data_IF_672918443081
#
_entry.id   IF_672918443081
#
_cell.length_a   1.000
_cell.length_b   1.000
_cell.length_c   1.000
_cell.angle_alpha   90.00
_cell.angle_beta   90.00
_cell.angle_gamma   90.00
#
_symmetry.space_group_name_H-M   'P 1'
#
loop_
_entity.id
_entity.type
_entity.pdbx_description
1 polymer ?
#
# COMPACT_ATOMS: atom_id res chain seq x y z
N UNK A 1 -28.09 -10.58 34.21
CA UNK A 1 -28.92 -10.88 35.35
C UNK A 1 -30.23 -11.77 34.55
N UNK A 2 -29.26 -13.21 34.71
CA UNK A 2 -30.40 -14.42 34.22
C UNK A 2 -31.65 -14.05 34.32
N UNK A 3 -32.62 -14.53 33.38
CA UNK A 3 -34.28 -14.41 33.69
C UNK A 3 -34.94 -15.87 33.76
N UNK A 4 -33.84 -16.59 33.64
CA UNK A 4 -34.49 -18.25 33.84
C UNK A 4 -33.81 -19.09 35.28
N UNK A 5 -34.27 -19.64 35.61
CA UNK A 5 -33.67 -20.54 36.61
C UNK A 5 -32.62 -21.76 36.52
N UNK A 6 -32.59 -22.08 34.87
CA UNK A 6 -31.85 -23.18 34.31
C UNK A 6 -31.45 -22.56 33.04
N UNK A 7 -30.40 -22.79 32.66
CA UNK A 7 -29.48 -22.59 31.41
C UNK A 7 -28.69 -23.78 30.70
N UNK A 8 -28.42 -23.96 29.33
CA UNK A 8 -27.68 -24.54 28.64
C UNK A 8 -26.89 -24.44 28.98
N UNK A 9 -25.04 -25.18 29.09
CA UNK A 9 -23.69 -24.63 29.87
C UNK A 9 -22.74 -26.04 29.24
N UNK A 10 -21.94 -25.78 29.44
CA UNK A 10 -21.08 -26.60 28.88
C UNK A 10 -20.31 -26.69 30.54
N UNK A 11 -20.46 -27.98 31.30
CA UNK A 11 -20.06 -28.70 32.48
C UNK A 11 -18.92 -29.96 32.10
N UNK A 12 -17.69 -29.35 32.37
CA UNK A 12 -16.26 -30.41 32.31
C UNK A 12 -15.80 -30.74 30.71
N UNK A 13 -16.41 -30.06 29.60
CA UNK A 13 -16.23 -29.79 28.54
C UNK A 13 -17.53 -30.60 27.87
N UNK A 14 -18.86 -31.43 28.70
CA UNK A 14 -19.74 -31.97 27.81
C UNK A 14 -21.28 -30.82 27.81
N UNK A 15 -22.17 -30.71 27.07
CA UNK A 15 -22.86 -29.42 27.02
C UNK A 15 -23.88 -30.00 27.66
N UNK A 16 -24.79 -29.45 28.81
CA UNK A 16 -25.31 -29.91 29.60
C UNK A 16 -26.59 -28.69 30.12
N UNK A 17 -27.87 -28.88 30.57
CA UNK A 17 -28.33 -27.77 31.10
C UNK A 17 -28.34 -28.02 33.09
N UNK A 18 -27.75 -26.70 33.47
CA UNK A 18 -27.77 -26.31 34.80
C UNK A 18 -28.18 -25.20 35.50
N UNK A 19 -28.00 -25.47 36.89
CA UNK A 19 -29.03 -24.37 37.22
C UNK A 19 -28.20 -22.92 37.08
N UNK A 20 -28.60 -22.03 37.12
CA UNK A 20 -27.95 -20.85 36.64
C UNK A 20 -26.60 -20.25 38.02
N UNK A 21 -27.06 -20.89 39.23
CA UNK A 21 -26.57 -20.42 40.35
C UNK A 21 -24.90 -21.76 40.06
N UNK A 22 -24.94 -22.33 39.16
CA UNK A 22 -23.46 -23.61 39.16
C UNK A 22 -22.56 -22.91 37.83
N UNK A 23 -23.06 -21.72 37.18
CA UNK A 23 -22.55 -21.21 36.14
C UNK A 23 -21.31 -20.35 36.56
N UNK A 24 -20.15 -20.36 36.42
CA UNK A 24 -19.19 -19.72 36.47
C UNK A 24 -18.81 -18.76 35.81
N UNK A 25 -19.09 -19.01 34.58
CA UNK A 25 -18.84 -17.69 33.38
C UNK A 25 -19.96 -18.05 32.49
N UNK A 26 -19.93 -16.66 31.55
CA UNK A 26 -20.71 -16.41 30.43
C UNK A 26 -20.34 -15.72 29.62
N UNK A 27 -20.92 -16.14 28.44
CA UNK A 27 -20.16 -15.67 27.19
C UNK A 27 -20.98 -13.70 26.89
N UNK A 28 -20.55 -12.88 26.81
CA UNK A 28 -20.94 -11.48 26.79
C UNK A 28 -21.48 -11.25 25.37
N UNK A 29 -21.00 -12.22 24.59
CA UNK A 29 -22.42 -12.15 23.29
C UNK A 29 -22.40 -13.42 22.31
N UNK A 30 -22.79 -13.68 21.96
CA UNK A 30 -22.86 -15.03 20.94
C UNK A 30 -21.89 -14.43 19.70
N UNK A 31 -21.86 -13.47 19.46
CA UNK A 31 -21.17 -12.55 18.21
C UNK A 31 -19.57 -12.80 18.50
N UNK A 32 -19.05 -13.02 19.63
CA UNK A 32 -17.79 -13.06 20.14
C UNK A 32 -16.63 -14.24 19.10
N UNK A 33 -17.82 -15.03 18.82
CA UNK A 33 -16.98 -16.37 17.52
C UNK A 33 -17.06 -15.59 16.48
N UNK A 34 -17.80 -14.90 16.12
CA UNK A 34 -17.13 -13.78 15.04
C UNK A 34 -15.79 -12.96 14.90
N UNK A 35 -14.83 -13.28 13.82
CA UNK A 35 -13.51 -12.43 13.46
C UNK A 35 -13.93 -10.54 13.90
N UNK A 36 -13.36 -9.89 13.31
CA UNK A 36 -13.40 -8.33 13.12
C UNK A 36 -14.08 -8.20 11.96
N UNK A 37 -13.23 -8.62 10.91
CA UNK A 37 -13.52 -8.74 9.60
C UNK A 37 -15.06 -9.27 9.08
N UNK A 38 -15.42 -10.37 9.87
CA UNK A 38 -17.00 -10.61 9.60
C UNK A 38 -17.80 -9.56 10.33
N UNK A 39 -17.50 -9.34 11.42
CA UNK A 39 -17.91 -7.93 11.64
C UNK A 39 -18.65 -6.96 11.13
N UNK A 40 -17.27 -6.63 10.18
CA UNK A 40 -17.70 -5.34 9.11
C UNK A 40 -19.09 -6.06 8.05
N UNK A 41 -19.37 -7.09 7.90
CA UNK A 41 -20.54 -7.30 7.10
C UNK A 41 -21.85 -7.26 7.32
N UNK A 42 -22.37 -6.36 6.96
CA UNK A 42 -23.68 -5.99 7.75
C UNK A 42 -24.84 -7.13 7.22
N UNK A 43 -25.68 -7.52 8.19
CA UNK A 43 -26.57 -8.78 7.60
C UNK A 43 -26.13 -9.80 7.08
N UNK A 44 -24.73 -10.27 8.36
CA UNK A 44 -24.22 -11.71 7.64
C UNK A 44 -24.66 -12.76 8.11
N UNK A 45 -25.77 -12.55 9.37
CA UNK A 45 -26.69 -13.51 9.53
C UNK A 45 -27.92 -13.99 7.98
N UNK A 46 -27.72 -13.61 7.48
CA UNK A 46 -28.79 -13.75 5.74
C UNK A 46 -27.77 -14.67 5.10
N UNK A 47 -26.20 -14.15 5.00
CA UNK A 47 -25.28 -14.97 3.70
C UNK A 47 -24.95 -16.46 4.43
N UNK A 48 -24.73 -17.11 3.45
CA UNK A 48 -24.12 -17.98 3.41
C UNK A 48 -22.70 -18.23 4.20
N UNK A 49 -22.62 -19.31 5.01
CA UNK A 49 -21.22 -19.20 5.56
C UNK A 49 -19.75 -18.86 4.98
N UNK A 50 -19.99 -19.65 3.66
CA UNK A 50 -19.66 -20.01 2.51
C UNK A 50 -19.00 -18.46 1.50
N UNK A 51 -20.02 -18.00 1.67
CA UNK A 51 -19.91 -16.59 0.98
C UNK A 51 -19.29 -15.50 2.06
N UNK A 52 -19.71 -15.28 3.63
CA UNK A 52 -19.54 -14.64 4.43
C UNK A 52 -17.86 -15.18 4.44
N UNK A 53 -16.91 -16.12 4.23
CA UNK A 53 -16.00 -16.20 4.56
C UNK A 53 -15.03 -15.63 3.37
N UNK A 54 -15.36 -15.97 2.26
CA UNK A 54 -14.99 -15.10 1.08
C UNK A 54 -15.41 -13.85 1.41
N UNK A 55 -16.22 -13.09 1.46
CA UNK A 55 -16.52 -11.54 1.74
C UNK A 55 -15.42 -11.21 3.14
N UNK A 56 -15.39 -11.75 3.61
CA UNK A 56 -13.78 -11.47 5.16
C UNK A 56 -12.85 -11.59 4.45
N UNK A 57 -12.47 -12.50 3.42
CA UNK A 57 -11.07 -12.42 2.47
C UNK A 57 -10.90 -11.37 1.79
N UNK A 58 -11.87 -11.19 1.48
CA UNK A 58 -11.71 -10.15 0.14
C UNK A 58 -11.77 -8.53 0.96
N UNK A 59 -12.16 -8.26 2.27
CA UNK A 59 -12.17 -7.17 2.86
C UNK A 59 -10.64 -7.31 3.46
N UNK A 60 -9.81 -7.90 3.23
CA UNK A 60 -8.82 -8.21 3.91
C UNK A 60 -7.40 -7.78 2.31
N UNK A 61 -7.90 -8.19 1.37
CA UNK A 61 -7.21 -7.88 0.14
C UNK A 61 -7.64 -6.59 -0.66
N UNK A 62 -8.22 -5.72 0.00
CA UNK A 62 -8.87 -4.70 -0.47
C UNK A 62 -7.61 -3.55 -0.68
N UNK A 63 -7.37 -2.70 -1.99
CA UNK A 63 -6.69 -2.28 -2.24
C UNK A 63 -6.90 -0.45 -1.45
N UNK A 64 -6.53 0.18 -1.04
CA UNK A 64 -6.45 1.42 -0.33
C UNK A 64 -6.59 2.43 -1.76
N UNK A 65 -8.38 3.03 -1.94
CA UNK A 65 -8.48 4.23 -2.46
C UNK A 65 -7.68 5.50 -1.85
N UNK A 66 -7.67 6.14 -3.02
CA UNK A 66 -6.87 7.48 -2.76
C UNK A 66 -8.11 8.34 -2.06
N UNK A 67 -9.01 8.05 -2.84
CA UNK A 67 -10.43 8.97 -2.17
C UNK A 67 -11.37 7.78 -1.36
N UNK A 68 -11.31 7.31 -0.23
CA UNK A 68 -12.16 6.28 0.22
C UNK A 68 -13.77 6.71 0.72
N UNK A 69 -14.03 6.20 0.94
CA UNK A 69 -15.81 6.41 0.82
C UNK A 69 -16.58 5.48 2.36
N UNK A 70 -16.77 5.64 3.25
CA UNK A 70 -17.18 5.29 4.20
C UNK A 70 -18.85 4.87 3.96
N UNK A 71 -18.66 3.73 4.83
CA UNK A 71 -19.64 2.65 3.88
C UNK A 71 -21.34 3.51 4.35
N UNK A 72 -22.00 3.33 3.68
CA UNK A 72 -23.91 3.78 3.95
C UNK A 72 -23.98 2.78 4.71
N UNK A 73 -23.87 1.40 5.01
CA UNK A 73 -24.72 0.79 5.35
C UNK A 73 -23.37 0.19 6.31
N UNK A 74 -23.47 0.24 7.61
CA UNK A 74 -22.32 0.00 8.38
C UNK A 74 -22.62 -1.12 9.55
N UNK A 75 -22.04 -1.53 10.22
CA UNK A 75 -22.40 -2.41 11.24
C UNK A 75 -21.79 -1.88 12.98
N UNK A 76 -21.10 -0.76 12.50
CA UNK A 76 -21.01 0.19 14.21
C UNK A 76 -19.67 -0.48 14.32
N UNK A 77 -19.02 -1.24 13.64
CA UNK A 77 -18.08 -1.99 14.31
C UNK A 77 -16.12 -1.01 13.48
N UNK A 78 -16.93 -0.68 12.66
CA UNK A 78 -15.77 0.29 11.32
C UNK A 78 -15.13 1.69 12.05
N UNK A 79 -15.71 2.39 13.04
CA UNK A 79 -15.15 3.61 13.92
C UNK A 79 -14.16 2.78 14.72
N UNK A 80 -14.54 1.77 15.32
CA UNK A 80 -13.92 1.29 16.41
C UNK A 80 -12.55 0.11 15.85
N UNK A 81 -12.86 -0.50 14.91
CA UNK A 81 -11.85 -0.44 14.10
C UNK A 81 -10.78 0.00 13.20
N UNK A 82 -10.97 1.17 12.73
CA UNK A 82 -9.85 2.64 12.14
C UNK A 82 -9.51 2.64 13.43
N UNK A 83 -9.88 3.46 14.81
CA UNK A 83 -9.51 4.16 16.11
C UNK A 83 -8.66 2.53 16.55
N UNK A 84 -8.63 1.50 16.54
CA UNK A 84 -7.77 0.69 17.41
C UNK A 84 -6.58 0.23 16.60
N UNK A 85 -6.99 0.00 15.32
CA UNK A 85 -5.97 -0.07 14.41
C UNK A 85 -4.21 0.60 14.27
N UNK A 86 -4.60 2.20 15.18
CA UNK A 86 -3.44 2.86 14.98
C UNK A 86 -3.06 4.28 13.67
N UNK A 87 -4.30 3.54 12.85
CA UNK A 87 -3.75 4.36 11.90
C UNK A 87 -4.74 5.29 11.60
N UNK A 88 -5.85 5.87 12.65
CA UNK A 88 -6.17 7.04 12.87
C UNK A 88 -5.78 7.66 13.98
N UNK A 89 -5.56 8.94 14.80
CA UNK A 89 -5.35 9.39 15.41
C UNK A 89 -6.42 10.50 16.29
N UNK A 90 -6.48 10.01 17.15
CA UNK A 90 -7.79 10.59 17.76
C UNK A 90 -6.99 12.15 19.00
N UNK A 91 -7.86 12.87 19.61
CA UNK A 91 -7.91 14.05 20.36
C UNK A 91 -7.94 12.85 21.27
N UNK A 92 -6.73 13.31 22.56
CA UNK A 92 -6.13 12.81 24.03
C UNK A 92 -7.58 13.47 25.07
N UNK A 93 -7.48 14.71 24.93
CA UNK A 93 -8.72 15.15 25.47
C UNK A 93 -8.73 16.34 24.90
N UNK A 94 -9.67 17.19 25.79
CA UNK A 94 -10.64 18.68 25.31
C UNK A 94 -9.21 19.30 24.76
N UNK A 95 -9.39 20.10 23.77
CA UNK A 95 -8.31 21.61 23.18
C UNK A 95 -8.54 21.75 22.46
N UNK A 96 -7.54 22.58 21.54
CA UNK A 96 -7.65 22.87 20.30
C UNK A 96 -6.02 22.75 18.84
N UNK A 97 -6.16 22.87 18.17
CA UNK A 97 -5.60 22.50 16.96
C UNK A 97 -4.55 23.84 17.06
N UNK A 98 -3.07 23.43 17.35
CA UNK A 98 -2.49 25.01 17.36
C UNK A 98 -1.84 25.10 15.96
N UNK A 99 -1.33 23.80 15.53
CA UNK A 99 -0.47 23.72 13.70
C UNK A 99 -1.08 22.71 12.96
N UNK A 100 -1.09 22.93 11.48
CA UNK A 100 -2.02 21.59 10.66
C UNK A 100 -0.61 21.55 9.51
N UNK A 101 0.04 20.82 9.29
CA UNK A 101 0.98 20.28 8.11
C UNK A 101 0.91 19.20 7.30
N UNK A 102 0.90 19.32 5.79
CA UNK A 102 0.86 17.95 5.53
C UNK A 102 1.82 16.49 6.34
N UNK A 103 2.61 16.71 7.31
CA UNK A 103 3.14 16.10 7.61
C UNK A 103 3.13 16.23 9.19
N UNK A 104 3.03 16.93 9.72
CA UNK A 104 2.47 16.82 11.50
C UNK A 104 0.94 17.74 11.51
N UNK A 105 0.38 17.10 12.83
CA UNK A 105 -0.36 17.51 13.18
C UNK A 105 -0.30 18.36 15.00
N UNK A 106 0.19 19.73 14.96
CA UNK A 106 0.10 19.68 16.72
C UNK A 106 -1.34 20.13 17.15
N UNK A 107 -1.40 20.07 18.58
CA UNK A 107 -2.63 19.77 19.26
C UNK A 107 -2.38 20.36 20.76
N UNK A 108 -3.31 21.11 21.45
CA UNK A 108 -2.98 21.54 23.00
C UNK A 108 -3.83 21.01 23.60
N UNK A 109 -4.22 20.72 24.48
CA UNK A 109 -5.34 20.13 25.75
C UNK A 109 -5.34 21.31 26.71
N UNK A 110 -6.47 21.70 27.05
CA UNK A 110 -6.87 22.30 28.19
C UNK A 110 -5.87 22.24 28.90
N UNK A 111 -4.80 21.59 29.78
CA UNK A 111 -3.68 21.49 30.63
C UNK A 111 -2.73 21.99 30.19
N UNK A 112 -2.96 22.97 28.70
CA UNK A 112 -1.58 23.42 27.87
C UNK A 112 -0.91 22.28 27.78
N UNK A 113 -0.70 20.96 27.98
CA UNK A 113 0.16 20.14 27.14
C UNK A 113 0.48 20.21 25.64
N UNK A 114 1.20 20.36 24.84
CA UNK A 114 1.67 20.20 23.33
C UNK A 114 1.50 19.00 23.47
N UNK A 115 0.79 17.86 21.92
CA UNK A 115 1.11 17.19 21.22
C UNK A 115 1.13 17.11 20.29
N UNK A 116 2.56 16.28 19.79
CA UNK A 116 2.90 16.58 18.13
C UNK A 116 2.66 15.21 17.98
N UNK A 117 1.53 14.89 16.75
CA UNK A 117 1.74 13.57 15.77
C UNK A 117 2.40 14.16 14.07
N UNK A 118 3.87 13.28 14.59
CA UNK A 118 4.08 13.52 13.14
C UNK A 118 3.73 12.22 12.04
N UNK A 119 2.99 12.40 11.18
CA UNK A 119 2.53 11.74 10.19
C UNK A 119 3.15 10.62 9.16
N UNK A 120 2.57 9.51 8.84
CA UNK A 120 3.27 8.76 8.12
C UNK A 120 3.03 9.19 6.55
N UNK A 121 3.53 9.19 5.82
CA UNK A 121 3.58 9.53 4.20
C UNK A 121 4.22 8.66 3.04
N UNK A 122 2.86 8.35 2.44
CA UNK A 122 3.29 7.42 1.36
C UNK A 122 4.40 6.31 1.43
N UNK A 123 4.16 5.99 2.61
CA UNK A 123 5.05 4.32 2.99
C UNK A 123 4.69 3.30 2.19
N UNK A 124 5.36 2.52 1.31
CA UNK A 124 4.80 1.21 1.32
C UNK A 124 4.84 0.37 2.24
N UNK A 125 3.51 -0.38 2.09
CA UNK A 125 3.30 -1.92 2.17
C UNK A 125 4.02 -2.69 1.69
N UNK A 126 4.01 -4.19 2.83
CA UNK A 126 4.40 -5.52 2.00
C UNK A 126 3.66 -5.46 1.18
N UNK A 127 2.85 -5.19 0.76
CA UNK A 127 1.84 -6.02 -1.16
C UNK A 127 1.63 -4.58 -1.73
N UNK A 128 3.23 -3.77 -1.54
CA UNK A 128 2.89 -2.45 -2.12
C UNK A 128 2.37 -1.53 -2.69
N UNK A 129 1.03 -0.88 -1.92
CA UNK A 129 -0.29 -0.36 -1.59
C UNK A 129 0.43 0.35 -0.63
N UNK A 130 -0.08 1.93 -0.63
CA UNK A 130 0.11 3.30 -0.31
C UNK A 130 -0.17 3.31 1.29
N UNK A 131 0.43 3.49 2.28
CA UNK A 131 -0.16 4.27 3.25
C UNK A 131 0.53 5.31 3.40
N UNK A 132 -0.62 6.16 3.79
CA UNK A 132 -0.55 7.15 3.81
C UNK A 132 -1.60 8.23 4.58
N UNK A 133 -1.05 8.91 5.84
CA UNK A 133 -2.19 9.45 6.25
C UNK A 133 -2.47 11.37 6.15
N UNK A 134 -3.86 11.61 6.89
CA UNK A 134 -4.19 12.79 6.23
C UNK A 134 -4.99 13.52 7.44
N UNK A 135 -4.54 14.69 7.60
CA UNK A 135 -4.94 15.51 8.59
C UNK A 135 -6.58 16.01 8.20
N UNK A 136 -7.16 15.82 8.81
CA UNK A 136 -8.99 16.12 8.85
C UNK A 136 -9.91 17.21 9.81
N UNK A 137 -8.60 18.14 10.45
CA UNK A 137 -8.84 19.25 11.22
C UNK A 137 -8.32 20.47 10.91
N UNK A 138 -8.83 21.88 10.94
CA UNK A 138 -8.08 23.01 10.49
C UNK A 138 -7.27 24.03 11.72
N UNK A 139 -6.20 24.64 11.76
CA UNK A 139 -5.62 25.13 12.48
C UNK A 139 -6.98 26.07 13.78
N UNK A 140 -6.93 25.87 14.46
CA UNK A 140 -7.42 26.95 15.71
C UNK A 140 -8.70 26.06 15.73
N UNK A 141 -9.00 24.96 15.17
CA UNK A 141 -10.44 24.02 15.66
C UNK A 141 -10.56 23.83 17.29
N UNK A 142 -11.52 23.72 17.67
CA UNK A 142 -12.04 23.15 18.94
C UNK A 142 -12.22 21.30 19.22
N UNK A 143 -11.89 20.91 19.52
CA UNK A 143 -11.81 19.43 19.59
C UNK A 143 -11.79 18.94 21.08
N UNK A 144 -12.97 17.16 21.09
CA UNK A 144 -13.23 16.79 22.14
C UNK A 144 -12.42 15.83 22.69
N UNK A 145 -12.21 14.99 23.38
CA UNK A 145 -11.46 14.21 23.67
C UNK A 145 -12.12 12.71 22.67
N UNK A 146 -11.88 11.89 22.13
CA UNK A 146 -11.90 11.25 21.09
C UNK A 146 -12.06 11.06 19.55
N UNK A 147 -12.54 12.89 19.75
CA UNK A 147 -12.22 13.54 18.26
C UNK A 147 -11.33 12.97 17.22
N UNK A 148 -11.60 13.13 15.51
CA UNK A 148 -10.36 12.67 14.85
C UNK A 148 -9.19 13.21 14.26
N UNK A 149 -8.20 13.45 14.62
CA UNK A 149 -7.33 14.43 14.13
C UNK A 149 -6.70 14.06 12.62
N UNK A 150 -6.58 12.64 12.82
CA UNK A 150 -5.93 12.62 11.26
C UNK A 150 -6.31 11.56 10.93
N UNK A 151 -6.85 10.79 9.79
CA UNK A 151 -7.58 9.96 9.04
C UNK A 151 -6.34 9.40 8.58
N UNK A 152 -6.41 7.99 9.07
CA UNK A 152 -5.63 6.75 8.29
C UNK A 152 -5.86 6.77 6.76
N UNK A 153 -5.04 5.18 6.34
CA UNK A 153 -5.50 4.76 5.13
C UNK A 153 -6.31 4.03 5.22
N UNK A 154 -6.94 3.85 4.09
CA UNK A 154 -8.99 3.58 3.87
C UNK A 154 -9.34 3.74 4.85
N UNK A 155 -9.19 5.06 5.66
CA UNK A 155 -10.09 5.71 6.53
C UNK A 155 -10.74 7.15 6.04
N UNK A 156 -12.07 7.26 6.49
CA UNK A 156 -12.71 8.48 6.08
C UNK A 156 -13.23 9.13 7.62
N UNK A 157 -13.06 9.91 7.85
CA UNK A 157 -13.91 10.95 9.25
C UNK A 157 -13.53 9.81 10.73
N UNK A 158 -12.73 9.51 10.64
CA UNK A 158 -12.53 8.18 11.68
C UNK A 158 -13.03 6.64 11.81
N UNK A 159 -13.61 6.78 10.15
CA UNK A 159 -14.34 4.86 9.75
C UNK A 159 -13.43 4.86 8.93
N UNK A 160 -13.57 2.83 8.96
CA UNK A 160 -12.84 2.00 8.13
C UNK A 160 -14.19 2.18 6.67
N UNK A 161 -13.13 2.66 5.71
CA UNK A 161 -13.43 2.68 4.36
C UNK A 161 -12.56 2.08 3.75
N UNK A 162 -12.77 0.80 2.95
CA UNK A 162 -12.15 -0.02 2.06
C UNK A 162 -12.40 0.09 0.55
N UNK A 163 -13.25 0.76 0.32
CA UNK A 163 -14.22 1.15 -1.41
C UNK A 163 -14.70 2.40 -1.08
N UNK A 164 -15.49 1.88 -2.12
CA UNK A 164 -16.69 2.91 -2.75
C UNK A 164 -18.02 2.52 -2.56
N UNK A 165 -18.69 3.68 -2.38
CA UNK A 165 -20.21 3.17 -2.40
C UNK A 165 -20.84 4.03 -3.90
N UNK A 166 -21.48 2.55 -4.20
CA UNK A 166 -21.95 3.09 -6.00
C UNK A 166 -23.34 2.94 -6.31
N UNK A 167 -23.55 3.62 -7.40
CA UNK A 167 -25.32 3.25 -7.53
C UNK A 167 -25.08 1.92 -8.53
N UNK A 168 -25.63 0.68 -8.67
CA UNK A 168 -25.60 -0.18 -9.40
C UNK A 168 -27.17 -0.50 -9.90
N UNK A 169 -26.93 -1.46 -11.31
CA UNK A 169 -28.38 -1.41 -11.90
C UNK A 169 -28.09 -3.00 -12.06
N UNK A 170 -29.22 -3.67 -11.73
CA UNK A 170 -29.34 -4.90 -12.20
C UNK A 170 -30.12 -5.66 -13.55
N UNK A 171 -29.52 -5.75 -14.58
CA UNK A 171 -29.88 -5.36 -15.88
C UNK A 171 -28.37 -6.57 -16.61
N UNK A 172 -29.76 -7.27 -17.61
CA UNK A 172 -28.49 -7.49 -18.66
C UNK A 172 -28.22 -6.69 -19.82
N UNK A 173 -26.60 -5.86 -20.22
CA UNK A 173 -26.29 -5.59 -21.10
C UNK A 173 -25.40 -5.90 -22.33
N UNK A 174 -25.76 -6.43 -23.42
CA UNK A 174 -25.58 -6.75 -24.57
C UNK A 174 -24.52 -8.10 -24.67
N UNK A 175 -24.72 -8.95 -22.83
CA UNK A 175 -23.72 -10.16 -22.43
C UNK A 175 -22.65 -9.81 -21.69
N UNK A 176 -21.83 -8.40 -22.00
CA UNK A 176 -20.96 -8.02 -21.20
C UNK A 176 -20.92 -8.37 -20.07
N UNK A 177 -22.16 -8.46 -19.37
CA UNK A 177 -21.65 -9.02 -17.61
C UNK A 177 -22.44 -10.29 -17.39
N UNK A 178 -22.14 -10.95 -18.35
CA UNK A 178 -22.66 -12.24 -18.02
C UNK A 178 -21.62 -13.06 -16.92
N UNK A 179 -22.77 -13.62 -16.73
CA UNK A 179 -22.11 -14.78 -15.24
C UNK A 179 -21.64 -13.19 -14.27
N UNK A 180 -20.28 -13.03 -13.07
CA UNK A 180 -19.44 -12.45 -12.70
C UNK A 180 -19.13 -11.33 -13.27
N UNK A 181 -19.00 -11.28 -14.74
CA UNK A 181 -18.86 -9.72 -15.17
C UNK A 181 -19.64 -8.24 -15.26
N UNK A 182 -18.60 -7.27 -14.67
CA UNK A 182 -19.15 -6.14 -14.20
C UNK A 182 -18.58 -5.68 -15.31
N UNK A 183 -19.68 -3.94 -15.65
CA UNK A 183 -19.27 -3.24 -16.21
C UNK A 183 -19.59 -1.67 -15.41
N UNK A 184 -18.30 -0.96 -15.81
CA UNK A 184 -18.42 0.37 -15.11
C UNK A 184 -18.49 1.71 -16.28
N UNK A 185 -19.40 2.94 -15.27
CA UNK A 185 -19.51 4.21 -16.30
C UNK A 185 -18.04 4.54 -16.05
N UNK A 186 -17.58 5.25 -17.14
CA UNK A 186 -16.18 5.97 -17.61
C UNK A 186 -16.37 7.02 -16.34
N UNK A 187 -17.47 7.38 -16.02
CA UNK A 187 -17.60 8.69 -14.90
C UNK A 187 -16.87 7.99 -13.29
N UNK A 188 -16.37 6.72 -13.27
CA UNK A 188 -15.79 6.36 -12.01
C UNK A 188 -13.96 6.61 -12.65
N UNK A 189 -13.89 6.42 -13.51
CA UNK A 189 -12.30 6.98 -13.91
C UNK A 189 -11.89 8.08 -13.47
N UNK A 190 -13.05 8.79 -14.48
CA UNK A 190 -12.64 10.62 -14.48
C UNK A 190 -12.69 11.11 -13.12
N UNK A 191 -13.67 10.78 -12.10
CA UNK A 191 -13.77 11.04 -10.84
C UNK A 191 -12.96 10.52 -9.54
N UNK A 192 -11.95 9.45 -10.26
CA UNK A 192 -10.70 8.77 -9.35
C UNK A 192 -11.22 8.24 -8.38
N UNK A 193 -12.51 7.19 -8.22
CA UNK A 193 -12.91 6.52 -7.85
C UNK A 193 -12.35 5.18 -8.20
N UNK A 194 -11.70 3.96 -7.16
CA UNK A 194 -11.09 3.04 -7.16
C UNK A 194 -9.57 3.37 -7.77
N UNK A 195 -9.49 4.78 -7.86
CA UNK A 195 -7.68 5.02 -8.26
C UNK A 195 -7.25 4.46 -6.62
N UNK A 196 -6.19 4.11 -6.88
CA UNK A 196 -4.94 3.38 -5.67
C UNK A 196 -3.45 3.78 -6.38
N UNK A 197 -2.45 4.09 -5.30
CA UNK A 197 -1.44 4.56 -5.64
C UNK A 197 -0.28 3.14 -5.09
N UNK A 198 0.13 2.44 -5.83
CA UNK A 198 1.38 1.54 -6.22
C UNK A 198 2.86 2.10 -5.40
N UNK A 199 3.26 1.48 -4.81
CA UNK A 199 4.70 1.65 -4.43
C UNK A 199 5.94 0.70 -4.29
N UNK A 200 6.96 0.54 -5.50
CA UNK A 200 8.12 -0.19 -5.80
C UNK A 200 9.31 0.73 -5.20
N UNK A 201 10.05 -0.77 -4.89
CA UNK A 201 11.59 -0.25 -4.32
C UNK A 201 12.19 -1.07 -5.42
N UNK A 202 13.04 -0.37 -6.47
CA UNK A 202 13.78 -1.24 -7.09
C UNK A 202 15.23 -0.83 -6.24
N UNK A 203 15.77 -1.91 -6.40
CA UNK A 203 17.16 -1.98 -5.13
C UNK A 203 18.71 -2.50 -6.25
N UNK A 204 19.62 -1.71 -6.28
CA UNK A 204 20.49 -1.97 -6.87
C UNK A 204 21.81 -2.57 -5.96
N UNK A 205 22.41 -3.06 -5.97
CA UNK A 205 23.69 -3.55 -4.66
C UNK A 205 24.89 -3.20 -6.17
N UNK A 206 25.88 -2.62 -5.18
CA UNK A 206 27.12 -2.13 -5.97
C UNK A 206 28.40 -2.93 -5.35
N UNK A 207 28.45 -4.14 -6.07
CA UNK A 207 29.41 -4.87 -5.72
C UNK A 207 31.32 -4.92 -6.09
N UNK A 208 32.06 -5.16 -5.26
CA UNK A 208 33.87 -5.74 -5.55
C UNK A 208 33.64 -6.88 -5.94
N UNK A 209 34.14 -6.56 -7.45
CA UNK A 209 34.45 -7.90 -7.77
C UNK A 209 35.91 -8.47 -8.33
N UNK A 210 36.30 -9.75 -8.21
CA UNK A 210 37.39 -10.24 -8.86
C UNK A 210 38.34 -9.36 -9.89
N UNK A 211 37.72 -8.84 -10.64
CA UNK A 211 37.92 -7.59 -11.91
C UNK A 211 37.82 -6.47 -11.50
N UNK A 212 37.77 -5.89 -10.16
CA UNK A 212 37.62 -4.44 -10.16
C UNK A 212 36.15 -4.54 -9.07
N UNK A 213 36.05 -3.02 -8.66
CA UNK A 213 34.71 -2.44 -8.13
C UNK A 213 33.73 -2.28 -9.36
N UNK A 214 32.79 -2.42 -9.05
CA UNK A 214 31.38 -2.07 -9.89
C UNK A 214 31.47 -0.60 -9.58
N UNK A 215 31.14 0.26 -10.41
CA UNK A 215 30.91 1.55 -10.53
C UNK A 215 29.62 2.72 -10.82
N UNK A 216 28.69 3.46 -9.80
CA UNK A 216 27.96 4.26 -10.19
C UNK A 216 28.35 5.53 -10.89
N UNK A 217 28.01 5.40 -12.21
CA UNK A 217 27.75 6.42 -13.21
C UNK A 217 26.78 6.89 -14.32
N UNK A 218 26.32 8.32 -14.63
CA UNK A 218 25.83 8.30 -15.56
C UNK A 218 26.47 7.68 -16.94
N UNK A 219 27.87 7.90 -17.09
CA UNK A 219 28.34 7.67 -18.14
C UNK A 219 28.43 6.31 -18.70
N UNK A 220 27.51 5.56 -19.32
CA UNK A 220 26.94 4.25 -19.82
C UNK A 220 27.64 4.07 -20.83
N UNK A 221 27.93 2.85 -21.45
CA UNK A 221 28.48 2.88 -22.89
C UNK A 221 27.01 1.95 -23.46
N UNK A 222 27.35 3.37 -24.80
CA UNK A 222 25.65 2.71 -25.99
C UNK A 222 24.42 2.76 -25.72
N UNK A 223 24.52 3.95 -24.53
CA UNK A 223 22.87 4.68 -24.40
C UNK A 223 23.27 5.86 -24.56
N UNK A 224 21.90 6.38 -25.50
CA UNK A 224 21.56 7.63 -25.81
C UNK A 224 21.38 8.75 -24.78
N UNK A 225 21.64 9.61 -24.85
CA UNK A 225 22.03 11.36 -23.73
C UNK A 225 20.31 10.93 -23.78
N UNK A 226 19.20 10.96 -24.47
CA UNK A 226 17.96 10.99 -23.75
C UNK A 226 17.67 10.19 -22.59
N UNK A 227 18.10 8.97 -22.95
CA UNK A 227 18.08 8.06 -21.53
C UNK A 227 18.41 8.43 -20.49
N UNK A 228 19.55 9.23 -20.43
CA UNK A 228 20.43 9.59 -19.49
C UNK A 228 19.65 11.19 -19.09
N UNK A 229 19.26 11.81 -19.36
CA UNK A 229 18.64 13.61 -19.44
C UNK A 229 17.80 12.85 -17.74
N UNK A 230 17.38 12.01 -16.92
CA UNK A 230 17.10 12.19 -15.34
C UNK A 230 17.82 11.50 -14.76
N UNK A 231 19.17 11.14 -15.07
CA UNK A 231 20.00 11.06 -14.28
C UNK A 231 20.71 12.23 -13.63
N UNK A 232 21.33 11.91 -12.20
CA UNK A 232 22.37 13.27 -11.48
C UNK A 232 23.74 12.85 -12.05
N UNK A 233 24.56 13.55 -11.42
CA UNK A 233 26.41 13.44 -11.71
C UNK A 233 26.67 12.56 -11.39
N UNK A 234 25.85 11.31 -9.96
CA UNK A 234 26.51 9.94 -10.02
C UNK A 234 25.57 9.29 -10.09
N UNK A 235 25.09 9.72 -11.42
CA UNK A 235 24.03 8.40 -12.10
C UNK A 235 23.25 7.75 -11.35
N UNK A 236 22.54 8.40 -10.43
CA UNK A 236 21.16 7.94 -9.82
C UNK A 236 19.91 8.84 -10.39
N UNK A 237 18.74 8.47 -10.68
CA UNK A 237 17.54 9.29 -11.11
C UNK A 237 17.41 9.96 -10.09
N UNK A 238 17.18 11.19 -10.48
CA UNK A 238 16.05 12.19 -9.33
C UNK A 238 15.00 11.84 -9.22
N UNK A 239 14.99 12.41 -8.02
CA UNK A 239 13.48 12.54 -7.29
C UNK A 239 12.75 13.41 -8.32
N UNK A 240 11.44 12.95 -8.12
CA UNK A 240 10.00 13.58 -8.99
C UNK A 240 10.24 14.01 -10.53
N UNK A 241 11.57 12.67 -10.97
CA UNK A 241 11.43 12.47 -12.41
C UNK A 241 10.33 11.66 -12.75
N UNK A 242 9.81 11.57 -13.62
CA UNK A 242 8.77 10.95 -14.49
C UNK A 242 9.37 9.77 -15.16
N UNK A 243 9.70 8.72 -15.00
CA UNK A 243 9.79 7.21 -15.52
C UNK A 243 8.69 6.02 -16.04
N UNK A 244 9.43 5.63 -17.27
CA UNK A 244 8.58 4.74 -18.21
C UNK A 244 9.47 3.44 -18.35
N UNK A 245 8.89 2.18 -18.59
CA UNK A 245 9.62 0.80 -18.62
C UNK A 245 11.19 1.24 -20.11
N UNK A 246 12.14 0.54 -19.35
CA UNK A 246 13.56 0.80 -19.90
C UNK A 246 14.07 2.05 -19.77
N UNK A 247 13.55 3.09 -18.88
CA UNK A 247 14.68 3.96 -18.59
C UNK A 247 15.04 3.55 -17.27
N UNK A 248 16.89 3.98 -16.88
CA UNK A 248 17.11 3.84 -16.35
C UNK A 248 17.27 4.57 -14.50
N UNK A 249 17.08 3.82 -13.55
CA UNK A 249 16.88 3.96 -12.35
C UNK A 249 18.16 4.96 -11.84
N UNK A 250 19.62 3.73 -12.07
CA UNK A 250 20.43 3.50 -12.04
C UNK A 250 21.36 3.31 -12.91
N UNK A 251 22.70 4.24 -13.28
CA UNK A 251 23.68 3.81 -13.76
C UNK A 251 24.57 2.85 -13.12
N UNK A 252 24.88 1.57 -13.29
CA UNK A 252 26.16 1.10 -13.47
C UNK A 252 26.68 0.19 -14.56
N UNK A 253 28.33 0.12 -14.19
CA UNK A 253 29.07 -0.59 -14.79
C UNK A 253 30.08 -1.57 -14.23
N UNK A 254 30.11 -2.92 -15.08
CA UNK A 254 30.99 -3.54 -14.20
C UNK A 254 31.88 -4.30 -15.28
N UNK A 255 32.97 -3.91 -14.46
CA UNK A 255 34.29 -4.70 -14.97
C UNK A 255 33.96 -5.89 -15.78
N UNK A 256 34.23 -6.20 -17.38
CA UNK A 256 34.68 -7.53 -18.20
C UNK A 256 35.70 -8.13 -17.91
N UNK A 257 35.79 -9.10 -18.11
CA UNK A 257 36.51 -10.50 -18.00
C UNK A 257 37.28 -10.53 -19.61
N UNK A 258 38.58 -10.86 -19.89
CA UNK A 258 39.22 -11.35 -21.10
C UNK A 258 37.92 -12.12 -22.01
N UNK A 259 37.40 -13.31 -21.04
CA UNK A 259 36.68 -14.28 -21.80
C UNK A 259 35.46 -13.67 -21.97
N UNK A 260 34.57 -12.53 -21.34
CA UNK A 260 33.46 -12.33 -21.83
C UNK A 260 33.14 -10.96 -23.06
N UNK A 261 34.26 -10.87 -23.73
CA UNK A 261 34.45 -10.22 -24.66
C UNK A 261 33.80 -10.92 -26.13
N UNK A 262 32.87 -10.40 -26.89
CA UNK A 262 32.24 -10.76 -28.18
C UNK A 262 33.39 -11.10 -29.28
N UNK A 263 32.80 -11.75 -30.38
CA UNK A 263 33.98 -11.61 -31.08
C UNK A 263 34.54 -10.38 -32.11
N UNK A 264 33.55 -9.50 -32.13
CA UNK A 264 33.04 -8.58 -32.49
C UNK A 264 33.97 -7.41 -32.00
N UNK A 265 33.99 -7.56 -30.86
CA UNK A 265 34.57 -6.46 -29.61
C UNK A 265 35.88 -7.12 -29.60
N UNK A 266 36.32 -8.17 -29.50
CA UNK A 266 37.86 -8.88 -29.31
C UNK A 266 38.37 -8.07 -31.56
N UNK A 267 37.66 -7.90 -32.08
CA UNK A 267 38.12 -7.61 -33.80
C UNK A 267 38.35 -6.14 -33.21
N UNK A 268 37.27 -5.43 -32.98
CA UNK A 268 37.66 -4.32 -32.94
C UNK A 268 39.13 -3.29 -31.89
N UNK A 269 39.13 -4.38 -31.01
CA UNK A 269 40.35 -3.90 -30.06
C UNK A 269 41.33 -4.31 -31.10
N UNK A 270 41.58 -5.30 -31.85
CA UNK A 270 42.68 -5.65 -32.21
C UNK A 270 42.90 -4.80 -33.86
N UNK A 271 41.61 -4.35 -34.20
CA UNK A 271 41.64 -2.87 -34.91
C UNK A 271 41.74 -2.08 -34.39
N UNK A 272 41.71 -1.41 -33.87
CA UNK A 272 41.42 0.21 -32.97
C UNK A 272 42.29 0.42 -31.52
N UNK A 273 42.60 -0.47 -31.13
CA UNK A 273 44.00 -0.31 -30.13
C UNK A 273 42.76 -0.53 -28.21
N UNK A 274 43.33 0.03 -27.54
CA UNK A 274 42.48 -0.23 -26.05
C UNK A 274 41.31 0.86 -25.65
N UNK A 275 40.99 0.89 -27.15
CA UNK A 275 39.13 1.94 -27.18
C UNK A 275 37.90 1.59 -26.34
N UNK A 276 38.14 0.26 -26.80
CA UNK A 276 36.93 -0.72 -26.68
C UNK A 276 36.82 -0.23 -24.82
N UNK A 277 35.78 0.00 -24.06
CA UNK A 277 35.87 0.45 -22.40
C UNK A 277 35.41 -1.10 -21.88
N UNK A 278 36.29 -1.75 -21.41
CA UNK A 278 36.37 -3.05 -20.88
C UNK A 278 35.22 -2.68 -19.67
N UNK A 279 34.26 -2.44 -20.10
CA UNK A 279 32.91 -2.46 -19.31
C UNK A 279 31.98 -2.84 -19.66
N UNK A 280 30.93 -3.34 -18.73
CA UNK A 280 29.64 -3.83 -19.16
C UNK A 280 27.96 -2.97 -18.65
N UNK A 281 27.51 -2.78 -19.19
CA UNK A 281 26.43 -1.94 -18.09
C UNK A 281 25.36 -2.88 -17.51
N UNK A 282 25.10 -2.75 -16.40
CA UNK A 282 24.74 -3.38 -15.55
C UNK A 282 23.82 -2.36 -14.61
N UNK A 283 23.15 -1.41 -15.66
CA UNK A 283 22.31 -0.70 -14.55
C UNK A 283 21.01 -0.72 -14.65
N UNK A 284 20.67 -0.70 -13.47
CA UNK A 284 19.08 -0.61 -12.95
C UNK A 284 18.41 -0.13 -13.92
N UNK A 285 17.09 -0.92 -14.51
CA UNK A 285 16.02 -0.42 -15.22
C UNK A 285 14.87 -0.95 -14.77
N UNK A 286 13.75 0.59 -14.98
CA UNK A 286 12.57 0.00 -14.88
C UNK A 286 12.22 -0.84 -15.91
N UNK A 287 11.40 -2.34 -15.26
CA UNK A 287 10.76 -3.09 -16.19
C UNK A 287 9.72 -3.05 -16.99
N UNK A 288 9.77 -3.87 -17.86
CA UNK A 288 8.78 -4.03 -18.50
C UNK A 288 6.97 -3.80 -18.21
N UNK A 289 6.53 -2.79 -18.65
CA UNK A 289 5.32 -2.49 -18.54
C UNK A 289 4.85 -1.32 -17.07
N UNK A 290 6.39 -1.00 -16.56
CA UNK A 290 6.07 -0.43 -15.15
C UNK A 290 6.39 1.08 -15.48
N UNK A 291 5.83 1.82 -15.29
CA UNK A 291 5.60 3.07 -14.81
C UNK A 291 5.57 4.03 -13.96
N UNK A 292 6.27 4.86 -13.45
CA UNK A 292 5.69 6.12 -12.33
C UNK A 292 6.67 7.46 -12.31
N UNK A 293 6.39 7.90 -11.05
CA UNK A 293 7.55 9.04 -10.65
C UNK A 293 8.61 8.44 -9.53
N UNK A 294 9.61 9.07 -9.11
CA UNK A 294 10.29 8.74 -8.32
C UNK A 294 10.11 9.55 -7.51
N UNK A 295 9.92 8.92 -6.12
CA UNK A 295 9.42 9.97 -4.77
C UNK A 295 10.55 10.00 -3.47
N UNK A 296 11.08 8.81 -3.63
CA UNK A 296 12.18 8.66 -2.57
C UNK A 296 13.74 7.75 -2.81
N UNK A 297 14.97 7.93 -2.61
CA UNK A 297 16.18 7.55 -2.75
C UNK A 297 16.74 7.33 -1.77
N UNK A 298 17.28 6.03 -1.49
CA UNK A 298 17.92 5.31 0.14
C UNK A 298 19.19 5.19 -0.93
N UNK A 299 20.09 5.37 -0.13
CA UNK A 299 22.09 4.94 -0.49
C UNK A 299 22.10 4.77 0.84
N UNK A 300 22.61 3.47 1.18
CA UNK A 300 23.62 2.46 1.98
C UNK A 300 24.60 2.67 1.49
N UNK A 301 25.94 2.76 2.62
CA UNK A 301 27.08 2.42 1.74
C UNK A 301 28.43 1.87 3.04
N UNK A 302 29.19 1.04 2.80
CA UNK A 302 29.71 0.48 4.06
C UNK A 302 30.85 1.34 4.71
N UNK A 303 31.11 2.12 4.14
CA UNK A 303 31.98 3.61 4.37
C UNK A 303 31.43 4.31 5.43
N UNK A 304 29.29 4.43 5.37
CA UNK A 304 28.86 5.00 6.43
C UNK A 304 28.87 4.13 7.32
N UNK A 305 29.41 3.00 7.34
CA UNK A 305 28.85 1.80 8.68
C UNK A 305 27.59 1.62 8.83
N UNK A 306 27.35 1.05 7.63
CA UNK A 306 25.77 0.55 7.20
C UNK A 306 25.68 -1.04 6.91
N UNK A 307 25.01 -1.72 7.66
CA UNK A 307 25.16 -3.46 7.78
C UNK A 307 24.71 -3.77 6.15
N UNK A 308 25.54 -3.96 5.48
CA UNK A 308 25.32 -4.47 4.19
C UNK A 308 25.76 -5.95 3.94
N UNK A 309 25.42 -7.08 2.67
CA UNK A 309 25.58 -8.34 2.96
C UNK A 309 26.92 -7.94 2.50
N UNK A 310 27.44 -9.52 2.45
CA UNK A 310 28.67 -9.85 2.21
C UNK A 310 29.17 -9.46 0.87
N UNK A 311 30.38 -8.94 0.43
CA UNK A 311 30.93 -8.42 -0.78
C UNK A 311 29.98 -6.83 -1.42
N UNK A 312 29.03 -6.71 -0.64
CA UNK A 312 28.15 -5.53 -1.26
C UNK A 312 28.78 -4.36 -0.52
N UNK A 313 29.52 -3.40 -1.38
CA UNK A 313 29.88 -1.84 -0.81
C UNK A 313 29.07 -0.95 -0.79
N UNK A 314 27.72 -0.85 -1.66
CA UNK A 314 26.92 0.31 -1.42
C UNK A 314 25.87 -0.62 -2.24
N UNK A 315 24.22 -0.08 -1.51
CA UNK A 315 23.48 -0.36 -1.82
C UNK A 315 22.24 1.50 -2.10
N UNK A 316 21.97 1.18 -3.22
CA UNK A 316 20.47 1.92 -3.24
C UNK A 316 19.27 1.96 -3.52
N UNK A 317 18.45 2.17 -2.67
CA UNK A 317 17.01 1.55 -2.99
C UNK A 317 16.10 2.78 -3.92
N UNK A 318 15.85 2.94 -4.84
CA UNK A 318 14.83 3.77 -5.38
C UNK A 318 13.27 3.46 -5.35
N UNK A 319 12.94 4.34 -4.85
CA UNK A 319 11.00 4.54 -4.71
C UNK A 319 10.55 4.77 -5.97
N UNK A 320 9.72 4.42 -6.41
CA UNK A 320 8.81 5.08 -7.68
C UNK A 320 7.49 4.40 -7.62
N UNK A 321 6.53 5.75 -7.14
CA UNK A 321 5.01 5.47 -7.16
C UNK A 321 4.34 5.89 -8.34
N UNK A 322 3.41 4.65 -8.44
CA UNK A 322 2.54 4.55 -9.68
C UNK A 322 1.05 4.57 -9.54
N UNK A 323 0.34 5.57 -9.81
CA UNK A 323 -0.80 6.01 -10.00
C UNK A 323 -1.85 4.87 -10.70
N UNK A 324 -2.50 4.19 -10.52
CA UNK A 324 -3.34 3.19 -10.78
C UNK A 324 -4.58 3.51 -11.60
N UNK A 325 -5.60 4.03 -12.04
CA UNK A 325 -6.70 3.50 -12.08
C UNK A 325 -7.56 2.55 -12.90
N UNK A 326 -8.67 2.57 -12.33
CA UNK A 326 -9.23 0.99 -12.75
C UNK A 326 -9.52 1.30 -14.01
N UNK A 327 -9.22 -0.13 -14.43
CA UNK A 327 -9.49 -0.90 -16.26
C UNK A 327 -10.30 -2.23 -16.15
N UNK A 328 -10.72 -2.21 -17.26
CA UNK A 328 -11.09 -3.61 -17.43
C UNK A 328 -9.95 -4.50 -17.34
N UNK A 329 -10.17 -5.93 -16.72
CA UNK A 329 -9.46 -6.89 -16.28
C UNK A 329 -9.51 -6.72 -14.70
N UNK A 330 -9.81 -5.65 -13.67
CA UNK A 330 -9.70 -5.88 -12.75
C UNK A 330 -10.64 -6.06 -11.87
N UNK A 331 -10.53 -6.79 -10.76
CA UNK A 331 -11.68 -7.57 -9.57
C UNK A 331 -12.09 -6.78 -8.49
N UNK A 332 -14.04 -6.22 -8.32
CA UNK A 332 -14.08 -6.12 -8.04
C UNK A 332 -14.95 -7.09 -6.99
N UNK A 333 -15.57 -6.40 -5.64
CA UNK A 333 -16.27 -7.46 -4.49
C UNK A 333 -16.72 -6.43 -3.83
N UNK A 334 -17.73 -7.13 -3.21
CA UNK A 334 -18.69 -6.56 -2.30
C UNK A 334 -18.38 -7.03 -1.37
N UNK A 335 -19.08 -6.69 -0.08
CA UNK A 335 -18.84 -7.39 1.83
C UNK A 335 -19.46 -9.16 1.51
N UNK A 336 -20.21 -9.25 0.93
CA UNK A 336 -21.32 -10.71 0.85
C UNK A 336 -20.41 -11.73 -0.02
N UNK A 337 -19.67 -11.80 -0.38
CA UNK A 337 -18.51 -12.40 -1.26
C UNK A 337 -18.78 -12.72 -2.20
N UNK A 338 -19.27 -12.00 -2.77
CA UNK A 338 -19.66 -11.48 -4.75
C UNK A 338 -18.32 -11.16 -4.88
N UNK A 339 -18.16 -11.22 -6.62
CA UNK A 339 -16.65 -10.89 -6.56
C UNK A 339 -17.06 -11.49 -7.89
N UNK A 340 -16.48 -9.92 -9.05
CA UNK A 340 -16.49 -9.89 -10.42
C UNK A 340 -15.45 -9.67 -10.94
N UNK A 341 -15.01 -9.46 -12.00
CA UNK A 341 -14.02 -9.12 -13.26
C UNK A 341 -14.49 -7.82 -14.39
N UNK A 342 -13.89 -6.53 -14.08
CA UNK A 342 -14.40 -5.60 -15.01
C UNK A 342 -14.36 -5.47 -15.95
N UNK A 343 -15.37 -6.12 -17.43
CA UNK A 343 -15.17 -6.68 -18.99
C UNK A 343 -15.11 -5.75 -19.46
N UNK A 344 -15.39 -4.14 -18.95
CA UNK A 344 -15.93 -3.39 -20.14
C UNK A 344 -16.46 -1.62 -19.04
N UNK A 345 -15.55 -0.57 -19.94
CA UNK A 345 -15.89 0.80 -19.23
C UNK A 345 -16.62 1.91 -20.10
N UNK A 346 -17.88 1.88 -19.77
CA UNK A 346 -18.71 2.57 -20.89
C UNK A 346 -19.12 4.27 -20.54
#
# INVERSE_FOLDING_TARGET
KFTVERAPARKNGEPTIVDVAEIDYVDVSSKQILSIGTSLIPFVEHDDGHRALMGTNMQRQAVPCIKPDAPIVGTGVERRAAIDSGQVVIAPADGVVVAVSGNYVEFQDEAGHMHRYDLVKFQRSNSSTCINQRPVVSKGQKLYAGEVLVDGTSCQRGELALGQNLLCAFVSWDGYNYEDAIILSERLVHTDRFTSINIEHHILDVRDTKLGPELVTSDIPNVSEEKLRNLDENGIVRIGAEVKSGDILVGKITPKGETDLSAEEKLLRAIFGEKARDVRDSSLRLEHGEHGKVVDIKTFSREAGDKLQPGVMKQIVVTVADLRKVQAGDKLAGRHGNKGVISKIV
#
